data_IF_653932084489
#
_entry.id   IF_653932084489
#
_cell.length_a   1.000
_cell.length_b   1.000
_cell.length_c   1.000
_cell.angle_alpha   90.00
_cell.angle_beta   90.00
_cell.angle_gamma   90.00
#
_symmetry.space_group_name_H-M   'P 1'
#
loop_
_entity.id
_entity.type
_entity.pdbx_description
1 polymer ?
#
# COMPACT_ATOMS: atom_id res chain seq x y z
N UNK A 1 30.59 1.60 -8.73
CA UNK A 1 29.29 1.35 -9.17
C UNK A 1 29.15 -0.16 -8.40
N UNK A 2 27.72 -0.97 -8.58
CA UNK A 2 27.12 -1.62 -7.58
C UNK A 2 26.38 -2.25 -8.84
N UNK A 3 25.69 -3.00 -8.39
CA UNK A 3 24.55 -4.37 -9.17
C UNK A 3 24.08 -4.77 -7.87
N UNK A 4 22.78 -5.12 -8.22
CA UNK A 4 21.66 -6.00 -7.04
C UNK A 4 20.84 -6.64 -8.00
N UNK A 5 20.51 -7.68 -7.50
CA UNK A 5 19.55 -8.85 -7.55
C UNK A 5 19.05 -9.30 -6.52
N UNK A 6 17.50 -8.79 -6.60
CA UNK A 6 16.84 -9.56 -5.46
C UNK A 6 15.80 -10.67 -6.03
N UNK A 7 15.95 -11.57 -5.47
CA UNK A 7 14.55 -13.10 -5.85
C UNK A 7 13.39 -12.45 -5.14
N UNK A 8 12.74 -12.70 -5.69
CA UNK A 8 11.41 -12.99 -5.20
C UNK A 8 11.25 -13.38 -4.06
N UNK A 9 10.12 -13.27 -2.90
CA UNK A 9 10.26 -13.92 -1.99
C UNK A 9 9.32 -15.26 -1.90
N UNK A 10 9.49 -16.44 -1.03
CA UNK A 10 9.41 -17.36 -0.94
C UNK A 10 8.29 -17.60 0.01
N UNK A 11 7.45 -17.96 0.42
CA UNK A 11 6.45 -17.62 1.78
C UNK A 11 6.92 -19.36 2.11
N UNK A 12 7.57 -19.44 3.47
CA UNK A 12 7.59 -21.17 3.45
C UNK A 12 6.58 -21.56 4.26
N UNK A 13 6.13 -20.30 5.28
CA UNK A 13 4.77 -20.57 6.43
C UNK A 13 4.38 -18.99 6.39
N UNK A 14 3.04 -19.05 6.38
CA UNK A 14 2.22 -18.32 6.56
C UNK A 14 0.67 -18.31 7.20
N UNK A 15 0.11 -17.84 8.30
CA UNK A 15 -1.44 -17.82 8.62
C UNK A 15 -1.89 -16.41 8.51
N UNK A 16 -2.85 -16.55 8.56
CA UNK A 16 -4.12 -15.14 8.08
C UNK A 16 -5.21 -15.66 8.84
N UNK A 17 -5.97 -14.50 9.07
CA UNK A 17 -7.33 -14.32 9.99
C UNK A 17 -8.19 -13.36 9.03
N UNK A 18 -9.41 -13.71 8.55
CA UNK A 18 -10.44 -12.90 8.01
C UNK A 18 -11.70 -13.10 8.48
N UNK A 19 -12.24 -11.61 8.41
CA UNK A 19 -13.65 -11.38 9.11
C UNK A 19 -14.11 -10.56 8.37
N UNK A 20 -15.68 -10.63 8.12
CA UNK A 20 -16.66 -9.65 7.05
C UNK A 20 -17.79 -9.39 7.61
N UNK A 21 -17.77 -8.49 7.96
CA UNK A 21 -19.64 -8.20 8.15
C UNK A 21 -20.12 -7.61 6.95
N UNK A 22 -21.39 -8.12 6.15
CA UNK A 22 -22.36 -7.19 6.07
C UNK A 22 -23.70 -7.43 6.12
N UNK A 23 -23.65 -5.59 6.19
CA UNK A 23 -25.21 -4.99 6.89
C UNK A 23 -25.91 -4.35 5.81
N UNK A 24 -27.28 -4.75 5.46
CA UNK A 24 -27.80 -3.79 5.22
C UNK A 24 -29.29 -2.97 5.66
N UNK A 25 -29.66 -2.03 5.76
CA UNK A 25 -30.61 -1.48 6.35
C UNK A 25 -31.67 -1.06 5.31
N UNK A 26 -33.04 -1.07 5.34
CA UNK A 26 -33.99 -0.63 4.84
C UNK A 26 -34.00 -0.72 2.75
N UNK A 27 -33.53 -1.90 3.08
CA UNK A 27 -33.35 -2.62 1.45
C UNK A 27 -34.73 -3.25 0.88
N UNK A 28 -34.90 -2.12 0.20
CA UNK A 28 -36.50 -2.53 -0.86
C UNK A 28 -35.96 -3.22 -1.75
N UNK A 29 -36.57 -4.66 -1.21
CA UNK A 29 -36.93 -6.02 -2.40
C UNK A 29 -37.75 -6.20 -3.14
N UNK A 30 -38.06 -6.28 -4.62
CA UNK A 30 -39.67 -6.52 -4.76
C UNK A 30 -39.90 -7.69 -4.59
N UNK A 31 -40.61 -7.55 -3.67
CA UNK A 31 -40.43 -8.76 -3.23
C UNK A 31 -42.45 -8.95 -4.24
N UNK A 32 -42.27 -10.23 -4.58
CA UNK A 32 -42.96 -11.11 -5.41
C UNK A 32 -44.08 -10.10 -6.55
N UNK A 33 -44.00 -9.98 -8.00
CA UNK A 33 -44.40 -9.51 -8.53
C UNK A 33 -46.35 -9.28 -8.52
N UNK A 34 -46.87 -10.22 -7.98
CA UNK A 34 -48.28 -10.56 -7.19
C UNK A 34 -48.72 -9.38 -6.23
N UNK A 35 -47.75 -8.81 -5.22
CA UNK A 35 -48.51 -7.89 -4.04
C UNK A 35 -48.87 -6.65 -4.04
N UNK A 36 -47.61 -6.10 -4.84
CA UNK A 36 -47.23 -4.73 -5.12
C UNK A 36 -46.68 -3.88 -3.42
N UNK A 37 -46.28 -5.14 -2.58
CA UNK A 37 -46.65 -4.79 -1.27
C UNK A 37 -44.55 -4.55 -0.98
N UNK A 38 -43.57 -3.55 -1.11
CA UNK A 38 -41.99 -3.70 -1.00
C UNK A 38 -41.84 -3.34 0.53
N UNK A 39 -41.37 -4.78 0.94
CA UNK A 39 -41.19 -4.83 2.29
C UNK A 39 -39.29 -4.59 2.50
N UNK A 40 -39.06 -3.82 3.27
CA UNK A 40 -37.63 -3.20 3.02
C UNK A 40 -37.36 -4.08 4.56
N UNK A 41 -35.93 -5.01 3.70
CA UNK A 41 -35.26 -5.96 4.51
C UNK A 41 -34.20 -5.44 5.56
N UNK A 42 -33.93 -5.35 6.68
CA UNK A 42 -32.87 -5.23 7.52
C UNK A 42 -31.98 -6.44 7.80
N UNK A 43 -30.93 -6.65 7.16
CA UNK A 43 -30.09 -7.95 7.55
C UNK A 43 -28.89 -7.76 7.89
N UNK A 44 -27.94 -8.24 8.80
CA UNK A 44 -26.63 -8.59 8.81
C UNK A 44 -25.88 -9.86 8.37
N UNK A 45 -25.10 -10.11 8.20
CA UNK A 45 -24.24 -11.30 7.56
C UNK A 45 -23.14 -11.26 8.23
N UNK A 46 -22.49 -12.39 8.79
CA UNK A 46 -20.57 -12.30 9.38
C UNK A 46 -20.39 -13.88 9.24
N UNK A 47 -19.01 -13.63 8.99
CA UNK A 47 -18.27 -14.80 8.76
C UNK A 47 -16.71 -14.41 9.32
N UNK A 48 -15.98 -15.24 9.70
CA UNK A 48 -15.16 -15.39 10.63
C UNK A 48 -14.53 -16.44 10.26
N UNK A 49 -13.17 -16.51 9.72
CA UNK A 49 -12.17 -17.73 9.54
C UNK A 49 -10.89 -17.02 10.04
N UNK A 50 -10.29 -18.65 10.74
CA UNK A 50 -8.73 -18.13 11.00
C UNK A 50 -8.00 -19.19 10.71
N UNK A 51 -6.89 -19.74 10.64
CA UNK A 51 -5.77 -20.38 10.87
C UNK A 51 -6.05 -20.96 9.07
N UNK A 52 -5.95 -19.56 8.35
CA UNK A 52 -6.11 -19.89 7.07
C UNK A 52 -4.51 -19.75 6.47
N UNK A 53 -4.01 -20.51 5.40
CA UNK A 53 -3.05 -20.25 4.62
C UNK A 53 -2.84 -19.15 4.16
N UNK A 54 -1.69 -18.01 4.27
CA UNK A 54 -1.45 -16.90 3.93
C UNK A 54 -0.10 -16.79 2.94
N UNK A 55 0.08 -16.47 2.01
CA UNK A 55 1.46 -16.50 1.35
C UNK A 55 1.40 -14.78 0.87
N UNK A 56 2.73 -13.80 1.53
CA UNK A 56 2.95 -12.58 0.16
C UNK A 56 4.40 -12.86 -0.11
N UNK A 57 4.47 -12.44 -1.66
CA UNK A 57 4.98 -12.59 -2.51
C UNK A 57 5.77 -10.96 -2.79
N UNK A 58 7.30 -11.06 -2.97
CA UNK A 58 7.91 -9.40 -3.20
C UNK A 58 8.18 -9.71 -4.74
N UNK A 59 8.02 -8.43 -5.42
CA UNK A 59 8.03 -8.50 -6.90
C UNK A 59 9.89 -9.16 -7.03
N UNK A 60 10.79 -9.71 -8.27
CA UNK A 60 11.95 -9.47 -8.37
C UNK A 60 12.22 -8.01 -8.53
N UNK A 61 13.85 -7.69 -8.04
CA UNK A 61 13.87 -6.08 -8.66
C UNK A 61 15.53 -6.46 -9.46
N UNK A 62 16.11 -5.22 -9.96
CA UNK A 62 17.23 -5.41 -10.04
C UNK A 62 17.19 -3.73 -10.03
N UNK A 63 18.91 -3.59 -9.18
CA UNK A 63 19.39 -2.46 -8.43
C UNK A 63 20.40 -1.85 -9.45
N UNK A 64 20.88 -0.53 -9.95
CA UNK A 64 22.26 -0.43 -10.21
C UNK A 64 22.47 1.23 -9.99
N UNK A 65 23.81 0.93 -8.93
CA UNK A 65 24.05 2.54 -8.51
C UNK A 65 25.34 2.52 -8.64
N UNK A 66 25.57 3.54 -8.65
CA UNK A 66 27.03 4.04 -8.95
C UNK A 66 27.51 5.77 -8.14
N UNK A 67 29.06 5.91 -7.91
CA UNK A 67 28.94 6.70 -6.65
C UNK A 67 30.45 7.49 -7.67
N UNK A 68 30.35 8.93 -7.63
CA UNK A 68 31.89 9.71 -8.55
C UNK A 68 31.90 10.69 -7.70
N UNK A 69 33.49 11.54 -7.78
CA UNK A 69 33.80 13.03 -7.02
C UNK A 69 33.28 13.33 -8.39
N UNK A 70 32.70 14.73 -8.41
CA UNK A 70 32.76 15.96 -9.28
C UNK A 70 34.16 16.47 -9.10
N UNK A 71 34.17 17.13 -8.13
CA UNK A 71 35.33 17.46 -7.35
C UNK A 71 36.30 17.06 -6.11
N UNK A 72 37.06 17.30 -5.77
CA UNK A 72 37.88 16.71 -4.50
C UNK A 72 36.94 17.51 -3.03
N UNK A 73 35.64 18.03 -3.43
CA UNK A 73 34.63 18.04 -2.63
C UNK A 73 33.49 17.53 -2.51
N UNK A 74 33.01 17.55 -3.61
CA UNK A 74 31.88 17.05 -4.15
C UNK A 74 32.15 15.89 -4.67
N UNK A 75 31.00 15.11 -4.16
CA UNK A 75 30.54 13.90 -4.52
C UNK A 75 29.22 13.54 -5.08
N UNK A 76 28.82 12.80 -5.90
CA UNK A 76 27.49 12.42 -6.47
C UNK A 76 27.42 11.30 -6.44
N UNK A 77 25.90 10.70 -6.15
CA UNK A 77 25.54 8.88 -6.04
C UNK A 77 24.24 8.69 -6.62
N UNK A 78 24.07 8.50 -7.60
CA UNK A 78 23.10 7.69 -8.34
C UNK A 78 22.56 6.55 -8.12
N UNK A 79 21.47 6.06 -8.07
CA UNK A 79 20.67 4.68 -8.20
C UNK A 79 19.33 4.56 -8.36
N UNK A 80 19.21 3.21 -9.00
CA UNK A 80 17.55 3.27 -9.30
C UNK A 80 17.51 2.03 -9.25
N UNK A 81 16.00 1.37 -9.91
CA UNK A 81 16.27 -0.23 -9.24
C UNK A 81 14.48 -0.56 -10.11
N UNK A 82 14.64 -1.32 -10.41
CA UNK A 82 13.25 -2.04 -11.12
C UNK A 82 12.93 -2.97 -10.42
N UNK A 83 12.00 -3.14 -10.25
CA UNK A 83 10.94 -4.01 -9.84
C UNK A 83 10.04 -4.58 -11.08
N UNK A 84 9.82 -5.94 -10.81
CA UNK A 84 9.43 -6.39 -11.98
C UNK A 84 8.16 -6.42 -11.62
N UNK A 85 6.75 -6.77 -13.04
CA UNK A 85 5.92 -6.92 -12.47
C UNK A 85 5.25 -8.42 -11.87
N UNK A 86 4.14 -8.82 -11.10
CA UNK A 86 3.93 -10.25 -10.99
C UNK A 86 2.19 -10.15 -11.07
N UNK A 87 1.58 -10.88 -11.51
CA UNK A 87 0.37 -11.27 -11.47
C UNK A 87 -0.27 -11.58 -10.83
N UNK A 88 -1.43 -11.34 -10.93
CA UNK A 88 -2.63 -11.32 -9.63
C UNK A 88 -2.60 -12.64 -8.89
N UNK A 89 -2.08 -12.76 -7.41
CA UNK A 89 -2.24 -14.23 -6.96
C UNK A 89 -3.30 -14.32 -5.87
N UNK A 90 -3.60 -15.26 -5.07
CA UNK A 90 -4.34 -15.31 -4.13
C UNK A 90 -3.30 -14.98 -2.39
N UNK A 91 -3.33 -14.60 -2.05
CA UNK A 91 -2.97 -13.94 -0.33
C UNK A 91 -3.49 -15.05 0.83
N UNK A 92 -4.56 -14.48 0.78
CA UNK A 92 -5.39 -15.88 1.55
C UNK A 92 -6.84 -15.79 0.92
N UNK A 93 -6.97 -17.61 0.85
CA UNK A 93 -8.59 -17.94 0.25
C UNK A 93 -8.78 -18.47 1.67
N UNK A 94 -10.10 -17.83 1.83
CA UNK A 94 -11.01 -18.37 2.91
C UNK A 94 -11.84 -20.09 1.82
N UNK A 95 -11.84 -20.71 3.15
CA UNK A 95 -12.95 -21.54 2.94
C UNK A 95 -14.43 -21.15 2.55
N UNK A 96 -14.69 -22.54 1.17
CA UNK A 96 -16.46 -22.04 1.23
C UNK A 96 -17.40 -22.32 2.03
N UNK A 97 -17.84 -20.87 2.67
CA UNK A 97 -18.73 -21.26 3.26
C UNK A 97 -19.76 -19.90 3.26
N UNK A 98 -21.18 -20.20 3.75
CA UNK A 98 -22.11 -19.10 3.60
C UNK A 98 -21.69 -18.31 5.16
N UNK A 99 -22.05 -16.92 4.67
CA UNK A 99 -22.31 -16.34 5.58
C UNK A 99 -23.24 -16.49 6.96
N UNK A 100 -23.24 -16.09 8.19
CA UNK A 100 -24.32 -16.54 9.07
C UNK A 100 -24.94 -15.44 8.89
N UNK A 101 -26.70 -15.59 8.50
CA UNK A 101 -27.48 -14.38 8.69
C UNK A 101 -28.19 -14.48 9.88
N UNK A 102 -28.49 -13.17 9.71
CA UNK A 102 -29.20 -12.86 11.32
C UNK A 102 -30.79 -13.19 11.05
N UNK A 103 -31.60 -13.33 12.30
CA UNK A 103 -32.94 -13.74 12.59
C UNK A 103 -33.53 -12.83 11.40
N UNK A 104 -34.52 -13.98 11.02
CA UNK A 104 -35.52 -12.99 9.72
C UNK A 104 -35.24 -12.39 8.29
N UNK A 105 -33.56 -12.80 8.17
CA UNK A 105 -33.15 -12.58 7.05
C UNK A 105 -33.73 -13.44 5.49
N UNK A 106 -33.68 -13.28 4.24
CA UNK A 106 -34.52 -14.27 3.58
C UNK A 106 -32.99 -15.27 2.89
N UNK A 107 -33.66 -16.37 2.52
CA UNK A 107 -32.60 -17.14 2.26
C UNK A 107 -32.16 -16.78 0.97
N UNK A 108 -32.57 -16.07 0.36
CA UNK A 108 -31.94 -16.07 -1.14
C UNK A 108 -30.57 -14.87 -1.32
N UNK A 109 -30.44 -14.72 -0.37
CA UNK A 109 -28.70 -13.53 -0.19
C UNK A 109 -27.82 -15.18 0.47
N UNK A 110 -27.70 -15.66 -0.74
CA UNK A 110 -26.42 -16.50 -0.74
C UNK A 110 -24.86 -15.62 -1.03
N UNK A 111 -24.13 -15.63 0.18
CA UNK A 111 -22.82 -14.72 0.37
C UNK A 111 -22.18 -15.92 0.37
N UNK A 112 -20.80 -15.99 -0.75
CA UNK A 112 -19.94 -16.90 -0.42
C UNK A 112 -18.76 -16.41 0.38
N UNK A 113 -18.15 -16.63 1.22
CA UNK A 113 -17.08 -16.47 2.14
C UNK A 113 -15.71 -16.50 1.43
N UNK A 114 -15.80 -17.61 0.27
CA UNK A 114 -14.34 -17.81 -0.54
C UNK A 114 -14.29 -16.76 -1.81
N UNK A 115 -15.81 -16.26 -1.85
CA UNK A 115 -15.72 -14.98 -2.89
C UNK A 115 -15.63 -13.38 -2.16
N UNK A 116 -16.06 -13.50 -1.10
CA UNK A 116 -16.47 -12.13 -0.53
C UNK A 116 -15.27 -11.66 0.48
N UNK A 117 -14.67 -12.80 0.91
CA UNK A 117 -13.28 -12.74 1.99
C UNK A 117 -12.04 -13.22 1.10
N UNK A 118 -11.44 -12.95 -0.02
CA UNK A 118 -10.74 -13.61 -0.33
C UNK A 118 -9.33 -12.61 -0.24
N UNK A 119 -8.24 -12.57 0.10
CA UNK A 119 -7.33 -11.56 -0.11
C UNK A 119 -6.69 -11.96 -1.36
N UNK A 120 -6.19 -11.05 -2.55
CA UNK A 120 -5.64 -10.81 -3.52
C UNK A 120 -3.94 -9.87 -3.33
N UNK A 121 -3.61 -10.05 -4.41
CA UNK A 121 -2.37 -9.17 -4.33
C UNK A 121 -1.93 -9.14 -6.03
N UNK A 122 -1.29 -8.18 -6.74
CA UNK A 122 -1.02 -7.82 -7.75
C UNK A 122 -0.03 -6.80 -7.95
N UNK A 123 1.16 -6.71 -9.04
CA UNK A 123 2.50 -5.51 -8.84
C UNK A 123 2.40 -5.45 -10.48
N UNK A 124 2.57 -4.50 -10.55
CA UNK A 124 3.26 -3.32 -11.99
C UNK A 124 4.62 -3.01 -11.48
N UNK A 125 4.76 -3.12 -13.07
CA UNK A 125 6.72 -3.13 -12.93
C UNK A 125 6.49 -1.39 -12.68
N UNK A 126 7.78 -1.04 -11.84
CA UNK A 126 8.28 -0.02 -12.18
C UNK A 126 9.72 0.33 -11.46
N UNK A 127 10.20 1.41 -11.56
CA UNK A 127 11.25 1.88 -11.61
C UNK A 127 11.33 3.41 -10.97
N UNK A 128 11.85 2.65 -9.28
CA UNK A 128 12.58 4.05 -8.58
C UNK A 128 13.89 4.54 -9.03
N UNK A 129 14.02 5.72 -8.68
CA UNK A 129 15.44 5.97 -8.51
C UNK A 129 15.67 7.37 -7.73
N UNK A 130 16.97 7.61 -7.04
CA UNK A 130 17.72 8.31 -6.52
C UNK A 130 18.40 9.10 -7.16
N UNK A 131 19.52 10.02 -6.36
CA UNK A 131 20.36 10.59 -6.20
C UNK A 131 20.90 11.47 -4.69
N UNK A 132 22.18 11.50 -4.67
CA UNK A 132 22.73 12.39 -3.37
C UNK A 132 24.20 13.27 -3.75
N UNK A 133 24.18 14.34 -3.23
CA UNK A 133 25.00 14.84 -3.14
C UNK A 133 26.20 15.18 -2.13
N UNK A 134 26.80 14.78 -1.72
CA UNK A 134 28.10 15.08 -0.31
C UNK A 134 28.83 16.08 -0.62
N UNK A 135 29.11 17.01 -0.11
CA UNK A 135 29.90 18.74 -0.01
C UNK A 135 30.75 18.42 1.52
N UNK A 136 32.19 18.10 0.87
CA UNK A 136 32.78 18.42 2.19
C UNK A 136 33.16 20.00 2.54
N UNK A 137 32.75 20.97 3.39
CA UNK A 137 32.37 21.80 3.74
C UNK A 137 34.18 22.10 4.34
N UNK A 138 34.45 21.41 5.63
CA UNK A 138 35.59 21.29 5.47
C UNK A 138 36.54 20.14 5.99
N UNK A 139 37.62 19.57 6.66
CA UNK A 139 38.08 18.34 6.84
C UNK A 139 36.98 17.54 8.44
N UNK A 140 36.34 18.37 8.94
CA UNK A 140 35.62 17.95 9.63
C UNK A 140 33.99 18.06 9.97
N UNK A 141 33.53 18.44 8.75
CA UNK A 141 32.05 18.81 8.46
C UNK A 141 31.72 18.27 6.88
N UNK A 142 30.84 17.47 6.59
CA UNK A 142 30.29 16.94 5.57
C UNK A 142 28.93 17.40 5.96
N UNK A 143 28.51 18.27 4.79
CA UNK A 143 27.00 18.05 4.05
C UNK A 143 26.76 17.17 3.48
N UNK A 144 24.94 16.53 3.22
CA UNK A 144 24.88 15.77 2.07
C UNK A 144 22.80 16.56 1.34
N UNK A 145 22.64 16.16 0.49
CA UNK A 145 21.36 16.31 0.17
C UNK A 145 20.81 15.08 -0.67
N UNK A 146 19.78 14.31 -0.66
CA UNK A 146 19.39 13.07 -1.04
C UNK A 146 17.89 13.46 -1.58
N UNK A 147 17.94 12.97 -3.08
CA UNK A 147 16.24 12.56 -3.36
C UNK A 147 15.83 11.39 -3.79
N UNK A 148 15.07 10.43 -3.58
CA UNK A 148 14.28 9.45 -4.36
C UNK A 148 13.06 9.57 -4.07
N UNK A 149 12.70 8.77 -5.46
CA UNK A 149 11.23 7.82 -5.99
C UNK A 149 11.24 6.65 -4.89
N UNK A 150 9.74 6.69 -4.32
CA UNK A 150 9.03 5.46 -4.40
C UNK A 150 7.77 5.22 -4.76
N UNK A 151 8.05 4.66 -6.13
CA UNK A 151 6.82 4.45 -6.84
C UNK A 151 5.84 3.73 -6.53
N UNK A 152 4.54 3.60 -6.20
CA UNK A 152 3.34 2.32 -5.88
C UNK A 152 3.73 1.21 -6.98
N UNK A 153 3.88 0.22 -6.05
CA UNK A 153 3.71 -1.18 -7.51
C UNK A 153 2.38 -1.90 -7.22
N UNK A 154 1.96 -1.70 -6.24
CA UNK A 154 0.51 -2.50 -6.13
C UNK A 154 -0.70 -1.85 -7.36
N UNK A 155 -1.01 -2.81 -7.88
CA UNK A 155 -2.49 -2.77 -8.56
C UNK A 155 -3.89 -2.73 -7.67
N UNK A 156 -4.54 -2.24 -7.86
CA UNK A 156 -6.10 -2.17 -6.92
C UNK A 156 -6.68 -1.72 -7.79
N UNK A 157 -7.55 -3.14 -8.41
CA UNK A 157 -8.74 -3.30 -8.88
C UNK A 157 -10.01 -3.18 -8.27
N UNK A 158 -10.84 -2.32 -8.08
CA UNK A 158 -11.82 -2.00 -7.20
C UNK A 158 -13.06 -3.01 -8.22
N UNK A 159 -12.78 -4.56 -7.60
CA UNK A 159 -13.97 -5.38 -7.52
C UNK A 159 -13.97 -6.81 -6.38
N UNK A 160 -14.58 -6.73 -5.54
CA UNK A 160 -15.16 -7.76 -4.70
C UNK A 160 -13.71 -8.84 -3.99
N UNK A 161 -12.65 -8.18 -4.17
CA UNK A 161 -11.13 -8.57 -3.64
C UNK A 161 -10.96 -7.82 -2.50
N UNK A 162 -10.16 -7.85 -1.60
CA UNK A 162 -9.61 -7.41 -1.10
C UNK A 162 -8.05 -7.42 -1.27
N UNK A 163 -7.44 -6.29 -1.40
CA UNK A 163 -6.02 -6.18 -1.89
C UNK A 163 -5.18 -5.94 -0.05
N UNK A 164 -3.62 -6.66 -0.24
CA UNK A 164 -2.94 -6.38 0.54
C UNK A 164 -2.26 -5.75 0.15
N UNK A 165 -2.54 -4.40 0.27
CA UNK A 165 -1.93 -2.57 0.05
C UNK A 165 -1.78 -1.53 1.10
N UNK A 166 -0.64 -1.48 1.67
CA UNK A 166 -0.51 -0.67 2.67
C UNK A 166 -0.26 1.18 2.34
N UNK A 167 0.04 1.54 1.05
CA UNK A 167 -0.17 2.86 0.44
C UNK A 167 -0.54 2.35 -1.05
N UNK A 168 -1.27 3.53 -1.51
CA UNK A 168 -1.98 3.51 -3.23
C UNK A 168 -0.66 4.52 -3.62
N UNK A 169 0.40 5.09 -2.60
CA UNK A 169 0.92 6.62 -3.39
C UNK A 169 2.24 6.65 -3.68
N UNK A 170 2.53 7.12 -5.06
CA UNK A 170 4.10 7.59 -4.90
C UNK A 170 4.48 8.64 -4.40
N UNK A 171 5.59 7.93 -3.77
CA UNK A 171 6.41 8.97 -2.28
C UNK A 171 7.50 9.76 -3.11
N UNK A 172 7.51 10.90 -2.79
CA UNK A 172 8.97 12.21 -3.13
C UNK A 172 9.81 11.66 -1.52
N UNK A 173 10.96 11.45 -1.40
CA UNK A 173 11.55 11.45 -0.45
C UNK A 173 12.81 12.55 -0.66
N UNK A 174 13.31 13.62 0.22
CA UNK A 174 14.25 14.71 0.25
C UNK A 174 14.69 14.25 1.81
N UNK A 175 16.02 14.30 1.68
CA UNK A 175 16.97 14.49 2.73
C UNK A 175 17.88 15.64 2.87
N UNK A 176 18.05 16.17 3.99
CA UNK A 176 19.22 17.40 4.03
C UNK A 176 19.59 17.22 5.46
N UNK A 177 21.15 17.06 5.32
CA UNK A 177 21.78 17.03 6.90
C UNK A 177 23.74 17.13 6.73
N UNK A 178 23.82 16.76 8.10
CA UNK A 178 25.83 16.88 8.45
C UNK A 178 26.04 15.90 8.88
N UNK A 179 27.08 15.63 8.77
CA UNK A 179 28.15 15.08 9.58
C UNK A 179 29.57 15.33 9.77
N UNK A 180 29.82 15.60 11.21
CA UNK A 180 30.65 16.03 11.86
C UNK A 180 31.94 14.51 12.47
N UNK A 181 32.60 14.67 11.55
CA UNK A 181 33.81 13.65 11.54
C UNK A 181 35.06 14.13 12.84
N UNK A 182 35.11 13.46 13.86
CA UNK A 182 36.22 13.34 14.61
C UNK A 182 37.03 12.68 14.63
N UNK A 183 38.56 12.53 15.26
CA UNK A 183 39.53 11.29 15.03
C UNK A 183 39.01 10.05 15.16
N UNK A 184 38.11 9.74 16.13
CA UNK A 184 37.32 8.49 16.55
C UNK A 184 36.20 8.17 16.25
N UNK A 185 35.35 9.46 15.90
CA UNK A 185 34.04 9.42 15.84
C UNK A 185 33.18 10.12 15.05
N UNK A 186 32.40 9.98 14.22
CA UNK A 186 31.31 10.59 13.26
C UNK A 186 29.61 11.07 13.88
N UNK A 187 29.71 12.07 14.16
CA UNK A 187 28.07 12.03 14.04
C UNK A 187 27.18 12.94 13.00
N UNK A 188 26.39 12.40 12.97
CA UNK A 188 25.14 12.81 11.51
C UNK A 188 24.18 13.07 12.12
N UNK A 189 23.40 14.41 11.53
CA UNK A 189 22.24 14.49 11.81
C UNK A 189 21.51 14.91 10.30
N UNK A 190 20.53 14.83 10.52
CA UNK A 190 19.54 14.95 9.06
C UNK A 190 18.02 15.06 9.46
N UNK A 191 17.60 15.88 8.44
CA UNK A 191 16.18 16.13 8.49
C UNK A 191 15.69 15.29 6.71
N UNK A 192 14.40 14.51 7.12
CA UNK A 192 14.31 13.75 6.28
C UNK A 192 12.77 14.09 5.60
N UNK A 193 12.07 14.72 4.80
CA UNK A 193 10.34 15.08 4.12
C UNK A 193 10.35 14.08 2.89
N UNK A 194 8.82 13.73 3.40
CA UNK A 194 8.35 12.73 2.36
C UNK A 194 7.29 13.27 1.91
N UNK A 195 6.74 13.36 0.51
CA UNK A 195 5.57 13.88 0.33
C UNK A 195 4.52 12.78 -0.87
N UNK A 196 3.87 13.20 -0.85
CA UNK A 196 3.15 12.41 -2.17
C UNK A 196 1.35 13.16 -2.49
N UNK A 197 0.96 13.19 -3.84
CA UNK A 197 -0.33 14.13 -4.25
C UNK A 197 -0.84 12.96 -5.18
N UNK A 198 -1.86 12.46 -4.42
CA UNK A 198 -2.81 12.60 -6.16
C UNK A 198 -4.49 13.50 -5.61
N UNK A 199 -4.49 13.69 -6.76
CA UNK A 199 -5.55 15.18 -6.83
C UNK A 199 -6.78 13.79 -7.72
N UNK A 200 -6.65 12.47 -8.31
CA UNK A 200 -7.38 11.92 -8.95
C UNK A 200 -7.83 10.63 -8.03
N UNK A 201 -7.48 10.51 -6.78
CA UNK A 201 -8.27 9.22 -5.88
C UNK A 201 -9.72 8.96 -5.97
N UNK A 202 -10.17 7.80 -6.46
CA UNK A 202 -11.33 7.37 -6.49
C UNK A 202 -12.09 7.25 -5.01
N UNK A 203 -12.72 7.80 -4.68
CA UNK A 203 -13.67 7.49 -3.09
C UNK A 203 -14.50 6.12 -3.55
N UNK A 204 -14.17 5.52 -2.66
CA UNK A 204 -15.09 4.45 -2.72
C UNK A 204 -16.57 4.52 -2.93
N UNK A 205 -16.92 5.71 -1.93
CA UNK A 205 -18.33 5.71 -1.39
C UNK A 205 -18.41 7.62 -1.64
N UNK A 206 -19.55 7.99 -2.53
CA UNK A 206 -19.65 9.83 -2.63
C UNK A 206 -20.60 9.79 -1.16
N UNK A 207 -20.18 10.54 -0.09
CA UNK A 207 -21.18 10.94 0.94
C UNK A 207 -21.94 12.06 0.32
N UNK A 208 -21.42 13.04 -0.71
CA UNK A 208 -22.44 13.95 -1.15
C UNK A 208 -23.59 14.09 -2.03
N UNK A 209 -23.68 13.13 -2.14
CA UNK A 209 -25.02 12.39 -3.16
C UNK A 209 -25.09 10.83 -2.98
N UNK A 210 -25.60 10.42 -1.87
CA UNK A 210 -26.06 9.40 -2.00
C UNK A 210 -26.94 9.18 -2.61
N UNK A 211 -27.35 8.08 -3.94
CA UNK A 211 -28.09 8.04 -4.90
C UNK A 211 -28.58 6.58 -4.25
N UNK A 212 -29.92 5.71 -3.56
CA UNK A 212 -30.23 5.05 -3.94
C UNK A 212 -31.13 4.46 -5.51
N UNK A 213 -29.99 3.19 -6.12
CA UNK A 213 -30.67 2.84 -7.07
C UNK A 213 -30.93 1.00 -6.16
N UNK A 214 -31.35 0.40 -7.27
CA UNK A 214 -32.02 -1.05 -7.45
C UNK A 214 -31.22 -2.23 -7.35
N UNK A 215 -29.45 -1.61 -7.34
CA UNK A 215 -28.78 -2.58 -7.86
C UNK A 215 -27.29 -2.49 -6.48
N UNK A 216 -27.08 -1.15 -6.14
CA UNK A 216 -25.90 -0.77 -5.17
C UNK A 216 -26.73 0.16 -4.46
N UNK A 217 -26.98 0.44 -3.57
CA UNK A 217 -26.67 1.16 -2.26
C UNK A 217 -26.24 2.12 -1.72
N UNK A 218 -24.57 1.73 -1.91
CA UNK A 218 -24.17 3.22 -1.44
C UNK A 218 -23.05 4.20 -2.26
N UNK A 219 -22.95 3.53 -3.63
CA UNK A 219 -22.78 3.59 -4.07
C UNK A 219 -22.74 4.40 -5.54
N UNK A 220 -22.77 5.85 -5.28
CA UNK A 220 -22.83 6.74 -6.69
C UNK A 220 -21.84 6.83 -7.22
N UNK A 221 -21.43 7.56 -8.33
CA UNK A 221 -19.95 7.46 -9.15
C UNK A 221 -19.19 7.87 -8.57
N UNK A 222 -18.22 7.26 -8.26
CA UNK A 222 -17.10 7.31 -7.38
C UNK A 222 -16.45 9.06 -7.69
N UNK A 223 -16.54 9.74 -6.69
CA UNK A 223 -16.17 11.41 -6.40
C UNK A 223 -14.58 11.34 -6.43
N UNK A 224 -13.78 12.45 -7.10
CA UNK A 224 -12.65 12.17 -7.09
C UNK A 224 -11.99 13.21 -5.88
N UNK A 225 -11.45 12.41 -5.28
CA UNK A 225 -10.72 13.49 -3.94
C UNK A 225 -9.20 13.83 -4.05
N UNK A 226 -9.13 14.88 -3.33
CA UNK A 226 -7.35 14.74 -3.59
C UNK A 226 -6.97 14.62 -2.11
N UNK A 227 -5.37 13.85 -2.54
CA UNK A 227 -4.97 13.04 -1.46
C UNK A 227 -3.84 13.63 -0.96
N UNK A 228 -3.34 14.17 0.01
CA UNK A 228 -1.86 14.54 0.62
C UNK A 228 -1.49 14.08 1.13
N UNK A 229 0.10 13.69 1.26
CA UNK A 229 0.90 12.91 2.78
C UNK A 229 1.68 13.42 2.84
N UNK A 230 2.69 14.18 3.72
CA UNK A 230 3.45 14.55 3.95
C UNK A 230 4.22 13.88 5.57
N UNK A 231 5.12 13.60 5.14
CA UNK A 231 5.73 13.50 7.05
C UNK A 231 7.52 13.74 6.81
N UNK A 232 7.69 14.49 8.18
CA UNK A 232 9.20 14.96 8.45
C UNK A 232 9.68 13.94 9.42
N UNK A 233 10.80 13.38 9.25
CA UNK A 233 11.37 12.70 9.82
C UNK A 233 12.87 13.28 10.29
N UNK A 234 13.57 13.22 11.69
CA UNK A 234 14.87 13.40 11.94
C UNK A 234 15.40 12.13 11.94
N UNK A 235 16.47 12.15 11.54
CA UNK A 235 18.01 11.12 11.66
C UNK A 235 19.16 11.88 12.05
N UNK A 236 19.47 10.69 13.12
CA UNK A 236 20.87 10.64 14.11
C UNK A 236 21.29 9.37 14.17
N UNK A 237 22.58 9.68 13.46
CA UNK A 237 23.69 8.76 13.38
C UNK A 237 24.78 8.72 14.49
N UNK A 238 25.28 8.22 14.73
CA UNK A 238 26.90 7.74 15.29
C UNK A 238 27.43 6.75 15.26
N UNK A 239 28.72 6.83 14.83
CA UNK A 239 29.70 5.69 14.32
C UNK A 239 30.77 5.75 15.34
N UNK A 240 31.79 4.76 16.15
CA UNK A 240 32.94 5.06 16.69
C UNK A 240 33.69 3.72 16.06
N UNK A 241 35.06 4.51 15.76
CA UNK A 241 35.78 3.48 14.90
C UNK A 241 36.77 3.09 16.23
N UNK A 242 36.61 1.63 16.23
CA UNK A 242 37.19 0.63 16.87
C UNK A 242 38.59 0.72 16.99
N UNK A 243 39.78 1.08 17.09
CA UNK A 243 41.17 0.87 16.77
C UNK A 243 41.79 -0.55 17.15
#
# INVERSE_FOLDING_TARGET
>A
MGLTLTSPQISIYGQSKVAGILSSQNVLRDADSQSGIVTPIDFTADDRQQDLFAKVKTPFSIGFGFETPITNKLNFSFGAEYFAPHKQYTVSEPWQKTFVLSLGSSKDIESNSAENLKIVDEFKSVLNFGFALEFAASEVLKTFFSFRTDYNNGVYKQRNNYYLGFSEWDIYHFTLGATFNDSRSDFSLGLGYSLSFDDNYNQLVNFSNLQINDEIYLFNQPKKAKLNYQDISIILGYTYNLE
#
